data_IF_278808000042
#
_entry.id   IF_278808000042
#
_cell.length_a   1.000
_cell.length_b   1.000
_cell.length_c   1.000
_cell.angle_alpha   90.00
_cell.angle_beta   90.00
_cell.angle_gamma   90.00
#
_symmetry.space_group_name_H-M   'P 1'
#
loop_
_entity.id
_entity.type
_entity.pdbx_description
1 polymer ?
#
# COMPACT_ATOMS: atom_id res chain seq x y z
N UNK A 1 22.09 -4.08 9.36
CA UNK A 1 21.26 -3.23 9.21
C UNK A 1 20.48 -3.81 8.82
N UNK A 2 19.37 -4.20 9.88
CA UNK A 2 18.15 -5.39 9.64
C UNK A 2 16.67 -4.46 9.78
N UNK A 3 15.91 -4.48 9.03
CA UNK A 3 14.60 -3.38 9.16
C UNK A 3 14.54 -2.94 7.48
N UNK A 4 15.22 -3.18 6.53
CA UNK A 4 14.00 -3.18 5.21
C UNK A 4 13.75 -4.23 4.37
N UNK A 5 12.19 -4.21 4.18
CA UNK A 5 11.77 -5.00 3.16
C UNK A 5 11.91 -4.94 1.91
N UNK A 6 12.15 -5.73 1.10
CA UNK A 6 12.49 -5.86 -0.56
C UNK A 6 11.71 -6.76 -0.82
N UNK A 7 10.81 -6.13 -1.28
CA UNK A 7 9.83 -7.20 -2.44
C UNK A 7 9.81 -7.33 -3.92
N UNK A 8 9.71 -8.22 -4.71
CA UNK A 8 10.03 -8.16 -6.12
C UNK A 8 8.65 -7.44 -6.91
N UNK A 9 8.87 -6.43 -7.58
CA UNK A 9 7.58 -5.62 -7.63
C UNK A 9 7.61 -5.52 -9.58
N UNK A 10 7.55 -6.66 -9.94
CA UNK A 10 7.36 -6.07 -11.45
C UNK A 10 6.04 -5.42 -12.03
N UNK A 11 5.95 -5.28 -13.25
CA UNK A 11 4.32 -4.75 -13.25
C UNK A 11 3.44 -5.24 -13.19
N UNK A 12 3.17 -6.19 -13.19
CA UNK A 12 1.93 -6.44 -12.39
C UNK A 12 1.82 -6.62 -11.11
N UNK A 13 2.83 -6.77 -10.28
CA UNK A 13 2.24 -6.01 -8.92
C UNK A 13 2.06 -5.03 -8.45
N UNK A 14 2.94 -3.71 -9.31
CA UNK A 14 2.15 -2.54 -9.34
C UNK A 14 0.78 -2.37 -9.74
N UNK A 15 1.00 -2.90 -11.36
CA UNK A 15 -1.04 -3.34 -11.60
C UNK A 15 -2.13 -3.50 -10.43
N UNK A 16 -1.61 -4.40 -9.80
CA UNK A 16 -2.41 -5.20 -9.11
C UNK A 16 -2.70 -4.01 -7.97
N UNK A 17 -1.42 -3.57 -7.26
CA UNK A 17 -1.44 -2.32 -6.11
C UNK A 17 -2.41 -0.97 -6.67
N UNK A 18 -2.67 -0.80 -8.18
CA UNK A 18 -3.31 0.58 -8.50
C UNK A 18 -4.68 -0.10 -8.98
N UNK A 19 -5.17 -1.63 -9.09
CA UNK A 19 -6.42 -2.16 -9.15
C UNK A 19 -7.25 -2.68 -7.68
N UNK A 20 -6.38 -2.73 -6.35
CA UNK A 20 -6.87 -2.78 -5.12
C UNK A 20 -7.01 -1.61 -4.76
N UNK A 21 -6.18 -0.59 -4.75
CA UNK A 21 -6.70 0.46 -3.94
C UNK A 21 -7.21 1.66 -5.09
N UNK A 22 -8.09 1.62 -4.40
CA UNK A 22 -9.45 2.66 -5.89
C UNK A 22 -9.36 3.39 -4.75
N UNK A 23 -9.94 4.62 -5.50
CA UNK A 23 -10.35 5.97 -4.58
C UNK A 23 -11.13 5.72 -3.66
N UNK A 24 -12.85 4.83 -3.56
CA UNK A 24 -13.19 4.27 -2.54
C UNK A 24 -12.89 3.78 -1.54
N UNK A 25 -11.76 2.99 -1.69
CA UNK A 25 -10.71 2.06 -0.84
C UNK A 25 -10.18 3.67 0.09
N UNK A 26 -9.30 4.31 -0.07
CA UNK A 26 -8.32 5.05 0.06
C UNK A 26 -9.07 6.10 1.08
N UNK A 27 -10.25 6.51 0.39
CA UNK A 27 -11.53 7.89 1.23
C UNK A 27 -11.73 7.03 2.29
N UNK A 28 -12.54 5.81 2.38
CA UNK A 28 -12.72 5.04 3.46
C UNK A 28 -11.77 4.52 4.51
N UNK A 29 -10.45 4.24 4.43
CA UNK A 29 -9.44 3.50 4.86
C UNK A 29 -8.94 4.79 5.45
N UNK A 30 -8.29 5.43 4.98
CA UNK A 30 -6.82 6.66 4.79
C UNK A 30 -7.28 7.98 4.86
N UNK A 31 -6.48 8.66 5.23
CA UNK A 31 -6.31 10.04 5.06
C UNK A 31 -6.48 10.88 3.75
N UNK A 32 -6.14 10.05 2.60
CA UNK A 32 -5.92 10.00 1.46
C UNK A 32 -6.79 10.27 0.04
N UNK A 33 -7.09 11.42 -0.57
CA UNK A 33 -7.88 10.84 -1.61
C UNK A 33 -8.23 9.78 -2.51
N UNK A 34 -7.00 9.26 -3.02
CA UNK A 34 -5.97 8.41 -3.90
C UNK A 34 -4.97 7.60 -3.51
N UNK A 35 -4.61 6.80 -4.46
CA UNK A 35 -3.96 5.94 -4.01
C UNK A 35 -2.37 6.68 -4.40
N UNK A 36 -2.49 7.64 -5.32
CA UNK A 36 -1.13 8.59 -5.62
C UNK A 36 -0.95 9.22 -4.80
N UNK A 37 -1.81 9.92 -4.02
CA UNK A 37 -1.38 10.86 -3.07
C UNK A 37 -0.79 10.09 -1.94
N UNK A 38 -1.11 8.81 -1.40
CA UNK A 38 -0.34 8.12 -0.87
C UNK A 38 0.88 7.59 -1.07
N UNK A 39 1.03 7.36 -2.49
CA UNK A 39 2.31 7.27 -2.59
C UNK A 39 3.68 8.63 -2.85
N UNK A 40 3.20 9.10 -2.51
CA UNK A 40 3.78 10.84 -3.01
C UNK A 40 4.03 10.83 -1.67
N UNK A 41 3.37 10.83 -0.52
CA UNK A 41 3.02 11.20 0.70
C UNK A 41 4.72 10.15 1.14
N UNK A 42 4.58 9.10 1.16
CA UNK A 42 5.32 7.47 1.70
C UNK A 42 6.34 7.75 0.40
N UNK A 43 6.93 8.27 -0.55
CA UNK A 43 8.19 8.73 -1.65
C UNK A 43 9.68 8.51 -0.72
N UNK A 44 9.46 9.48 0.33
CA UNK A 44 10.93 9.60 1.15
C UNK A 44 11.06 8.62 1.66
N UNK A 45 10.37 7.20 1.82
CA UNK A 45 10.30 6.50 3.07
C UNK A 45 10.35 4.81 1.83
N UNK A 46 9.42 4.99 0.45
CA UNK A 46 9.33 3.92 0.08
C UNK A 46 9.27 3.51 -1.56
N UNK A 47 10.22 3.07 -1.90
CA UNK A 47 9.83 3.03 -3.54
C UNK A 47 8.81 2.49 -4.03
N UNK A 48 8.60 3.85 -4.87
CA UNK A 48 6.87 3.36 -5.73
C UNK A 48 7.18 2.82 -7.19
N UNK A 49 8.29 2.53 -7.29
CA UNK A 49 8.51 2.45 -8.71
C UNK A 49 9.72 1.68 -9.13
N UNK A 50 10.09 0.82 -10.16
CA UNK A 50 11.22 -0.11 -10.59
C UNK A 50 10.95 -1.63 -9.98
N UNK A 51 11.99 -2.40 -10.43
CA UNK A 51 11.71 -4.13 -10.28
C UNK A 51 11.79 -4.35 -8.67
N UNK A 52 11.84 -3.56 -7.76
CA UNK A 52 11.70 -3.92 -6.47
C UNK A 52 10.97 -2.64 -5.64
N UNK A 53 9.76 -3.11 -4.73
CA UNK A 53 9.38 -2.26 -3.70
C UNK A 53 10.66 -2.35 -2.33
N UNK A 54 11.30 -0.98 -2.25
CA UNK A 54 11.79 -1.48 -0.96
C UNK A 54 11.21 -0.03 0.05
N UNK A 55 11.44 -0.46 1.31
CA UNK A 55 10.97 0.13 2.60
C UNK A 55 11.50 -0.54 3.83
N UNK A 56 11.66 0.68 4.72
CA UNK A 56 11.88 0.23 5.89
C UNK A 56 10.85 -0.02 6.65
N UNK A 57 10.39 -1.14 7.09
CA UNK A 57 9.29 -1.79 7.71
C UNK A 57 8.88 -1.05 8.95
N UNK A 58 9.27 -0.49 10.11
CA UNK A 58 9.11 -0.01 11.38
C UNK A 58 8.39 1.05 10.66
N UNK A 59 9.35 2.39 10.21
CA UNK A 59 9.11 3.28 9.04
C UNK A 59 7.39 3.92 8.90
N UNK A 60 7.14 2.33 7.58
CA UNK A 60 6.35 2.67 6.90
C UNK A 60 5.07 2.14 7.33
N UNK A 61 5.54 1.07 8.50
CA UNK A 61 4.39 0.89 9.23
C UNK A 61 3.88 1.56 10.34
N UNK A 62 4.80 2.60 10.79
CA UNK A 62 4.60 3.76 11.53
C UNK A 62 3.67 4.59 10.37
N UNK A 63 3.94 4.83 9.83
CA UNK A 63 3.05 5.91 8.59
C UNK A 63 1.96 5.52 7.94
N UNK A 64 2.12 4.03 8.04
CA UNK A 64 0.37 3.46 7.66
C UNK A 64 -0.68 3.29 9.02
N UNK A 65 -0.10 3.65 10.33
CA UNK A 65 -1.16 3.71 11.62
C UNK A 65 -1.40 5.29 11.47
N UNK A 66 -0.27 6.25 11.10
CA UNK A 66 -0.52 7.39 11.11
C UNK A 66 -1.51 8.14 10.23
N UNK A 67 -1.53 7.40 9.36
CA UNK A 67 -2.45 7.85 8.06
C UNK A 67 -3.74 6.92 7.73
N UNK A 68 -3.45 5.64 8.18
CA UNK A 68 -4.61 4.71 7.87
C UNK A 68 -5.07 4.23 8.83
N UNK A 69 -6.44 3.46 9.05
CA UNK A 69 -6.75 2.60 10.28
C UNK A 69 -6.19 1.43 10.27
N UNK A 70 -5.20 0.98 9.41
CA UNK A 70 -4.04 -0.22 9.55
C UNK A 70 -3.18 -0.09 10.56
N UNK A 71 -2.78 -1.15 10.77
CA UNK A 71 -1.43 -1.29 11.93
C UNK A 71 -0.44 -2.05 10.86
N UNK A 72 -0.61 -2.31 9.89
CA UNK A 72 1.12 -2.34 8.93
C UNK A 72 0.69 -2.20 7.40
N UNK A 73 1.46 -2.24 6.75
CA UNK A 73 1.34 -2.24 5.05
C UNK A 73 0.81 -3.52 4.83
N UNK A 74 0.75 -4.61 5.43
CA UNK A 74 0.71 -5.87 4.75
C UNK A 74 -1.48 -6.17 5.08
N UNK A 75 -1.27 -5.49 6.58
CA UNK A 75 -2.71 -5.59 6.42
C UNK A 75 -3.42 -4.50 5.59
N UNK A 76 -3.17 -3.76 5.54
CA UNK A 76 -3.81 -2.72 4.44
C UNK A 76 -4.03 -3.55 3.26
N UNK A 77 -2.73 -3.52 2.41
CA UNK A 77 -3.26 -4.63 1.06
C UNK A 77 -3.88 -5.71 1.31
N UNK A 78 -3.89 -6.61 2.20
CA UNK A 78 -4.47 -7.71 2.24
C UNK A 78 -5.91 -7.51 2.45
N UNK A 79 -6.52 -6.08 3.40
CA UNK A 79 -7.57 -5.59 3.39
C UNK A 79 -8.42 -5.14 1.71
N UNK A 80 -7.75 -4.38 1.27
CA UNK A 80 -7.45 -3.60 0.03
C UNK A 80 -8.26 -5.28 -1.06
N UNK A 81 -7.35 -5.99 -1.22
CA UNK A 81 -7.30 -7.45 -1.95
C UNK A 81 -8.72 -8.20 -1.62
N UNK A 82 -8.81 -8.29 -0.62
CA UNK A 82 -10.19 -8.26 0.36
C UNK A 82 -11.35 -8.08 -0.27
N UNK A 83 -11.30 -7.13 -0.12
CA UNK A 83 -12.59 -5.98 -0.78
C UNK A 83 -12.58 -5.91 -2.13
N UNK A 84 -11.56 -5.98 -2.53
CA UNK A 84 -11.42 -5.83 -4.14
C UNK A 84 -12.23 -6.99 -4.78
N UNK A 85 -11.59 -8.32 -4.05
CA UNK A 85 -12.11 -9.62 -4.92
C UNK A 85 -13.35 -10.45 -4.30
N UNK A 86 -13.43 -9.54 -2.82
CA UNK A 86 -14.70 -10.49 -2.45
C UNK A 86 -16.53 -10.57 -3.12
N UNK A 87 -15.73 -8.83 -3.54
CA UNK A 87 -17.12 -8.07 -4.60
C UNK A 87 -17.39 -9.03 -5.57
N UNK A 88 -16.46 -9.80 -6.24
CA UNK A 88 -17.21 -10.65 -8.02
C UNK A 88 -17.01 -11.95 -7.42
N UNK A 89 -17.59 -12.16 -6.00
CA UNK A 89 -18.02 -13.92 -4.90
C UNK A 89 -19.20 -13.55 -5.31
N UNK A 90 -20.07 -12.47 -5.42
CA UNK A 90 -21.46 -12.47 -5.03
C UNK A 90 -22.23 -12.20 -5.99
#
# INVERSE_FOLDING_TARGET
>A
MDGYIRVKAGKEFWDILNLIFTDEFMQKHTNFENFEYFRYSSAVMCSWSGEYMIYPETVFNNFVVESTVFKTWDEMVMKAADEKFEKKIS
#
